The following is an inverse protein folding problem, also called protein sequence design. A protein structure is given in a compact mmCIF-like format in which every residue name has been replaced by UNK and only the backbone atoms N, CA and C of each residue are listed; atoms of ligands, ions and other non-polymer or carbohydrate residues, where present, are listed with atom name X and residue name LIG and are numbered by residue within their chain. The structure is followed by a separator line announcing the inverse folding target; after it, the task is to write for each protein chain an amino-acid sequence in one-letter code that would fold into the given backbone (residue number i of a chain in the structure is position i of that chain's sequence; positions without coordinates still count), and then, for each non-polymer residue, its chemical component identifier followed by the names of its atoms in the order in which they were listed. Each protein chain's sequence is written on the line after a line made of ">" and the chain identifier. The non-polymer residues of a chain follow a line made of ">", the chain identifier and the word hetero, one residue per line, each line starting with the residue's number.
data_IF_269419424899
#
_entry.id   IF_269419424899
#
_cell.length_a   1.000
_cell.length_b   1.000
_cell.length_c   1.000
_cell.angle_alpha   90.00
_cell.angle_beta   90.00
_cell.angle_gamma   90.00
#
_symmetry.space_group_name_H-M   'P 1'
#
loop_
_entity.id
_entity.type
_entity.pdbx_description
1 polymer ?
#
# COMPACT_ATOMS: atom_id res chain seq x y z
N UNK A 1 -70.81 -52.32 18.32
CA UNK A 1 -70.45 -51.70 17.95
C UNK A 1 -70.29 -49.86 17.16
N UNK A 2 -71.71 -49.65 17.18
CA UNK A 2 -71.89 -48.29 17.30
C UNK A 2 -71.61 -47.83 18.35
N UNK A 3 -72.55 -48.30 19.53
CA UNK A 3 -72.00 -47.48 20.88
C UNK A 3 -71.01 -47.34 21.78
N UNK A 4 -69.92 -48.43 21.16
CA UNK A 4 -68.61 -47.67 21.75
C UNK A 4 -68.11 -46.55 21.21
N UNK A 5 -68.56 -46.25 19.74
CA UNK A 5 -67.96 -45.26 19.35
C UNK A 5 -68.26 -44.17 19.38
N UNK A 6 -69.48 -43.97 19.93
CA UNK A 6 -70.55 -42.48 20.23
C UNK A 6 -69.94 -42.25 21.85
N UNK A 7 -69.84 -43.39 22.93
CA UNK A 7 -68.85 -43.01 23.94
C UNK A 7 -67.65 -42.24 23.96
N UNK A 8 -66.61 -42.89 22.80
CA UNK A 8 -65.32 -42.78 22.68
C UNK A 8 -65.20 -41.40 22.15
N UNK A 9 -66.30 -40.65 21.22
CA UNK A 9 -66.11 -39.63 20.44
C UNK A 9 -66.39 -38.38 21.03
N UNK A 10 -68.01 -39.07 22.37
CA UNK A 10 -68.61 -38.07 23.19
C UNK A 10 -67.36 -37.66 24.09
N UNK A 11 -66.14 -38.55 24.76
CA UNK A 11 -65.77 -38.40 26.19
C UNK A 11 -64.08 -37.52 25.29
N UNK A 12 -63.99 -37.94 23.86
CA UNK A 12 -62.67 -37.03 23.51
C UNK A 12 -63.15 -35.65 23.39
N UNK A 13 -64.56 -35.16 22.58
CA UNK A 13 -65.17 -33.88 22.43
C UNK A 13 -65.48 -33.07 23.75
N UNK A 14 -65.96 -33.98 25.13
CA UNK A 14 -65.67 -33.68 26.25
C UNK A 14 -64.34 -32.91 26.74
N UNK A 15 -63.72 -33.96 26.57
CA UNK A 15 -61.98 -33.57 27.12
C UNK A 15 -61.54 -32.48 26.32
N UNK A 16 -61.43 -32.09 24.72
CA UNK A 16 -61.59 -30.75 23.71
C UNK A 16 -61.78 -30.04 24.54
N UNK A 17 -63.49 -29.79 24.77
CA UNK A 17 -64.16 -28.74 25.19
C UNK A 17 -63.49 -28.50 26.32
N UNK A 18 -62.95 -29.15 27.43
CA UNK A 18 -62.63 -29.10 28.70
C UNK A 18 -61.30 -28.35 28.35
N UNK A 19 -60.34 -28.85 27.68
CA UNK A 19 -58.75 -28.22 27.54
C UNK A 19 -59.15 -27.08 26.55
N UNK A 20 -60.06 -26.42 25.78
CA UNK A 20 -59.96 -25.24 24.74
C UNK A 20 -59.85 -23.89 26.16
N UNK A 21 -58.45 -23.69 26.02
CA UNK A 21 -58.64 -22.53 26.74
C UNK A 21 -59.06 -21.29 26.00
N UNK A 22 -59.58 -20.17 26.42
CA UNK A 22 -60.65 -19.23 25.64
C UNK A 22 -59.23 -18.79 24.57
N UNK A 23 -59.54 -18.50 23.64
CA UNK A 23 -58.65 -18.11 22.76
C UNK A 23 -58.38 -16.96 23.01
N UNK A 24 -56.90 -16.29 23.21
CA UNK A 24 -56.04 -14.97 22.92
C UNK A 24 -56.88 -13.90 22.69
N UNK A 25 -57.59 -12.89 22.84
CA UNK A 25 -57.60 -11.95 22.41
C UNK A 25 -57.09 -11.15 21.26
N UNK A 26 -57.52 -11.46 19.94
CA UNK A 26 -56.70 -10.88 18.55
C UNK A 26 -56.08 -9.23 18.83
N UNK A 27 -56.86 -8.78 19.86
CA UNK A 27 -56.39 -7.20 19.83
C UNK A 27 -55.38 -6.87 20.16
N UNK A 28 -54.81 -7.72 20.62
CA UNK A 28 -53.03 -7.63 21.52
C UNK A 28 -52.45 -7.64 20.33
N UNK A 29 -52.72 -8.71 19.03
CA UNK A 29 -51.24 -8.78 18.20
C UNK A 29 -51.92 -8.15 16.92
N UNK A 30 -53.00 -7.58 17.03
CA UNK A 30 -53.33 -6.56 15.94
C UNK A 30 -52.36 -4.96 16.33
N UNK A 31 -52.01 -4.66 17.30
CA UNK A 31 -51.61 -3.55 18.06
C UNK A 31 -50.08 -4.03 18.04
N UNK A 32 -49.80 -4.79 17.93
CA UNK A 32 -48.10 -4.95 17.87
C UNK A 32 -47.88 -5.16 16.18
N UNK A 33 -48.91 -5.79 14.93
CA UNK A 33 -48.50 -5.79 13.65
C UNK A 33 -48.54 -4.12 13.44
N UNK A 34 -49.71 -3.06 13.83
CA UNK A 34 -49.86 -1.68 13.56
C UNK A 34 -48.48 -0.61 13.84
N UNK A 35 -47.96 -0.87 15.20
CA UNK A 35 -46.68 -0.58 15.60
C UNK A 35 -45.62 -0.61 14.55
N UNK A 36 -45.30 -1.73 14.33
CA UNK A 36 -44.66 -2.25 13.31
C UNK A 36 -45.00 -1.87 11.68
N UNK A 37 -45.85 -1.40 11.23
CA UNK A 37 -46.34 -0.77 9.94
C UNK A 37 -45.98 0.39 10.14
N UNK A 38 -46.30 1.60 11.43
CA UNK A 38 -45.87 2.78 10.97
C UNK A 38 -44.13 2.98 11.52
N UNK A 39 -43.82 2.11 12.33
CA UNK A 39 -42.29 2.36 11.94
C UNK A 39 -41.70 2.09 10.68
N UNK A 40 -41.88 0.91 9.78
CA UNK A 40 -41.50 0.64 8.32
C UNK A 40 -41.78 2.06 7.83
N UNK A 41 -43.39 2.53 7.98
CA UNK A 41 -43.78 3.60 7.04
C UNK A 41 -42.71 4.94 7.40
N UNK A 42 -42.97 5.17 8.55
CA UNK A 42 -41.76 6.01 9.03
C UNK A 42 -40.20 5.82 8.44
N UNK A 43 -39.75 5.21 8.20
CA UNK A 43 -38.55 4.58 7.88
C UNK A 43 -38.22 4.90 6.26
N UNK A 44 -39.14 4.32 5.72
CA UNK A 44 -39.54 4.86 3.65
C UNK A 44 -39.64 6.53 3.67
N UNK A 45 -40.40 6.71 4.53
CA UNK A 45 -40.43 8.60 4.09
C UNK A 45 -39.12 9.14 4.52
N UNK A 46 -38.32 8.16 5.29
CA UNK A 46 -36.65 8.97 5.53
C UNK A 46 -35.49 9.13 4.77
N UNK A 47 -36.12 7.82 4.00
CA UNK A 47 -35.17 7.49 3.44
C UNK A 47 -35.37 7.67 1.38
N UNK A 48 -36.83 7.81 1.11
CA UNK A 48 -37.11 8.72 0.23
C UNK A 48 -36.92 10.05 0.20
N UNK A 49 -35.93 10.69 1.11
CA UNK A 49 -35.18 12.17 0.47
C UNK A 49 -33.68 11.93 0.51
N UNK A 50 -33.09 10.81 0.80
CA UNK A 50 -31.58 10.38 0.64
C UNK A 50 -31.02 10.37 -0.74
N UNK A 51 -31.93 10.24 -1.94
CA UNK A 51 -31.85 10.63 -3.22
C UNK A 51 -31.22 11.85 -3.38
N UNK A 52 -32.36 12.51 -2.88
CA UNK A 52 -32.50 13.96 -3.77
C UNK A 52 -31.39 14.67 -2.92
N UNK A 53 -30.37 14.56 -1.56
CA UNK A 53 -29.46 14.49 -0.73
C UNK A 53 -28.22 14.41 -1.63
N UNK A 54 -27.73 13.25 -2.21
CA UNK A 54 -27.11 12.51 -2.81
C UNK A 54 -26.80 13.47 -3.91
N UNK A 55 -28.33 13.84 -5.03
CA UNK A 55 -28.33 14.55 -5.91
C UNK A 55 -27.45 16.08 -6.10
N UNK A 56 -27.83 16.26 -4.62
CA UNK A 56 -27.59 17.83 -4.24
C UNK A 56 -26.17 17.84 -4.41
N UNK A 57 -25.66 17.22 -3.45
CA UNK A 57 -24.07 16.42 -3.37
C UNK A 57 -23.30 16.12 -4.27
N UNK A 58 -23.64 15.64 -5.46
CA UNK A 58 -23.17 15.59 -6.79
C UNK A 58 -23.11 16.29 -7.42
N UNK A 59 -24.46 17.43 -7.55
CA UNK A 59 -24.46 18.64 -8.48
C UNK A 59 -23.20 19.84 -7.46
N UNK A 60 -22.99 19.81 -6.19
CA UNK A 60 -22.34 20.47 -5.86
C UNK A 60 -20.79 20.10 -5.69
N UNK A 61 -20.23 19.09 -5.98
CA UNK A 61 -19.45 18.72 -6.35
C UNK A 61 -18.80 18.73 -7.81
N UNK A 62 -19.96 18.62 -8.58
CA UNK A 62 -19.71 18.78 -9.90
C UNK A 62 -19.55 20.44 -10.07
N UNK A 63 -19.99 21.45 -9.43
CA UNK A 63 -20.50 22.58 -9.51
C UNK A 63 -18.99 23.30 -9.29
N UNK A 64 -18.23 22.26 -7.70
CA UNK A 64 -17.22 23.23 -7.37
C UNK A 64 -16.15 23.04 -7.30
N UNK A 65 -16.25 21.52 -8.14
CA UNK A 65 -15.15 20.53 -8.38
C UNK A 65 -15.10 19.58 -7.03
N UNK A 66 -14.83 18.33 -7.07
CA UNK A 66 -14.32 17.42 -6.18
C UNK A 66 -13.02 17.90 -5.40
N UNK A 67 -13.28 18.50 -3.96
CA UNK A 67 -11.71 18.60 -3.58
C UNK A 67 -10.90 18.17 -4.24
N UNK A 68 -9.76 18.69 -4.72
CA UNK A 68 -8.46 18.05 -4.98
C UNK A 68 -8.09 17.22 -3.72
N UNK A 69 -7.98 16.05 -3.50
CA UNK A 69 -7.47 15.05 -2.84
C UNK A 69 -6.44 16.20 -2.14
N UNK A 70 -6.17 16.39 -0.81
CA UNK A 70 -5.75 17.41 0.03
C UNK A 70 -3.99 16.92 -0.15
N UNK A 71 -3.23 17.27 -0.44
CA UNK A 71 -1.74 16.92 -0.42
C UNK A 71 -1.16 16.55 0.71
N UNK A 72 -2.16 17.33 2.11
CA UNK A 72 -2.08 16.97 3.41
C UNK A 72 -2.70 15.60 4.00
N UNK A 73 -2.38 14.66 3.72
CA UNK A 73 -3.10 13.36 3.99
C UNK A 73 -1.84 12.52 3.72
N UNK A 74 -1.25 13.01 2.80
CA UNK A 74 0.24 11.48 2.31
C UNK A 74 1.31 11.44 3.31
N UNK A 75 1.44 11.14 4.54
CA UNK A 75 2.78 11.08 5.26
C UNK A 75 3.97 10.66 4.27
N UNK A 76 3.86 10.20 2.90
CA UNK A 76 5.10 10.43 2.37
C UNK A 76 5.11 11.46 0.85
N UNK A 77 6.29 12.04 1.05
CA UNK A 77 6.21 12.69 -0.43
C UNK A 77 7.16 12.25 -1.66
N UNK A 78 6.68 12.90 -2.67
CA UNK A 78 7.57 12.74 -3.58
C UNK A 78 7.86 14.35 -4.22
N UNK A 79 8.89 14.51 -3.84
CA UNK A 79 9.49 16.15 -4.69
C UNK A 79 10.69 16.32 -6.04
N UNK A 80 10.34 16.68 -7.32
CA UNK A 80 11.12 16.82 -8.08
C UNK A 80 12.02 18.41 -8.09
N UNK A 81 13.22 18.26 -7.33
CA UNK A 81 13.99 19.41 -7.84
C UNK A 81 15.29 19.63 -8.75
N UNK A 82 15.16 20.49 -9.91
CA UNK A 82 16.13 20.80 -10.69
C UNK A 82 16.88 21.69 -10.46
N UNK A 83 18.10 21.42 -10.55
CA UNK A 83 19.72 22.12 -10.32
C UNK A 83 19.29 22.66 -11.48
N UNK A 84 20.16 24.16 -11.32
CA UNK A 84 21.38 24.54 -12.46
C UNK A 84 22.28 23.62 -12.80
N UNK A 85 22.26 23.28 -14.26
CA UNK A 85 23.22 22.13 -14.76
C UNK A 85 22.56 21.06 -15.25
N UNK A 86 20.93 20.86 -15.10
CA UNK A 86 20.37 19.83 -15.69
C UNK A 86 20.46 18.40 -14.87
N UNK A 87 20.97 18.40 -14.01
CA UNK A 87 20.31 17.43 -12.79
C UNK A 87 19.13 17.91 -12.09
N UNK A 88 18.45 16.34 -12.08
CA UNK A 88 17.02 16.61 -11.40
C UNK A 88 17.46 15.31 -10.40
N UNK A 89 16.80 16.19 -8.76
CA UNK A 89 16.75 15.28 -7.34
C UNK A 89 15.22 14.72 -7.43
N UNK A 90 15.26 13.46 -7.65
CA UNK A 90 13.97 12.90 -7.06
C UNK A 90 14.01 12.30 -5.57
N UNK A 91 13.05 13.27 -4.68
CA UNK A 91 13.19 12.88 -3.45
C UNK A 91 12.17 12.29 -3.15
N UNK A 92 12.85 10.98 -2.25
CA UNK A 92 11.39 10.57 -1.75
C UNK A 92 11.65 10.22 0.07
N UNK A 93 10.52 10.61 1.01
CA UNK A 93 10.38 10.06 2.15
C UNK A 93 9.14 10.48 2.81
N UNK A 94 9.46 10.65 4.57
CA UNK A 94 8.14 11.10 5.26
C UNK A 94 8.06 12.20 5.28
N UNK A 95 7.09 12.66 5.66
CA UNK A 95 6.53 14.19 5.82
C UNK A 95 7.08 14.10 7.67
N UNK A 96 8.39 14.44 8.03
CA UNK A 96 8.64 14.66 9.12
C UNK A 96 7.86 16.45 9.23
N UNK A 97 7.96 16.81 10.46
CA UNK A 97 7.86 18.74 10.51
C UNK A 97 9.28 19.17 10.38
N UNK A 98 9.48 19.74 8.47
CA UNK A 98 10.52 20.18 8.28
C UNK A 98 9.93 21.17 8.37
N UNK A 99 9.40 21.84 8.56
CA UNK A 99 8.54 23.38 8.39
C UNK A 99 9.23 24.27 9.74
N UNK A 100 10.48 23.58 10.14
CA UNK A 100 11.25 23.96 11.37
C UNK A 100 12.52 24.34 11.49
N UNK A 101 13.58 23.54 10.43
CA UNK A 101 14.77 23.50 10.22
C UNK A 101 15.38 25.31 10.19
N UNK A 102 15.63 25.72 11.93
CA UNK A 102 15.97 26.75 12.15
C UNK A 102 17.68 27.24 11.36
N UNK A 103 18.11 26.40 11.19
CA UNK A 103 19.96 26.63 10.69
C UNK A 103 19.37 26.86 9.10
N UNK A 104 20.07 28.02 9.16
CA UNK A 104 20.50 28.60 7.49
C UNK A 104 21.84 27.53 7.23
N UNK A 105 21.21 26.76 5.88
CA UNK A 105 22.04 26.31 4.81
C UNK A 105 23.64 26.46 5.09
N UNK A 106 24.67 25.51 4.91
CA UNK A 106 26.00 25.97 5.45
C UNK A 106 26.52 26.93 4.22
N UNK A 107 27.39 28.26 4.42
CA UNK A 107 27.67 28.55 3.36
C UNK A 107 28.90 27.79 2.44
N UNK A 108 28.80 28.39 1.15
CA UNK A 108 29.00 27.36 0.20
C UNK A 108 31.31 27.85 0.01
N UNK A 109 31.54 26.68 0.55
CA UNK A 109 32.85 27.42 0.73
C UNK A 109 33.58 26.42 -0.60
N UNK A 110 33.75 27.79 -1.47
CA UNK A 110 34.73 27.68 -2.61
C UNK A 110 36.02 26.98 -2.43
N UNK A 111 36.64 25.58 -3.17
CA UNK A 111 38.03 25.56 -3.63
C UNK A 111 39.09 24.75 -2.26
N UNK A 112 39.72 23.65 -2.99
CA UNK A 112 40.86 23.13 -2.32
C UNK A 112 41.63 22.48 -1.29
N UNK A 113 41.56 21.46 -1.09
CA UNK A 113 42.26 20.54 -0.75
C UNK A 113 43.11 20.20 0.35
N UNK A 114 44.27 19.45 0.67
CA UNK A 114 43.99 17.71 0.26
C UNK A 114 44.02 16.06 1.01
N UNK A 115 43.99 15.28 0.38
CA UNK A 115 44.23 14.18 1.06
C UNK A 115 44.48 14.32 2.59
N UNK A 116 43.47 12.94 3.20
CA UNK A 116 43.95 12.87 4.39
C UNK A 116 44.56 11.46 4.77
N UNK A 117 45.93 11.04 4.81
CA UNK A 117 46.84 10.32 5.11
C UNK A 117 45.80 8.80 6.41
N UNK A 118 45.97 7.58 6.28
CA UNK A 118 45.95 6.68 6.75
C UNK A 118 46.11 7.05 8.62
N UNK A 119 45.15 7.11 9.55
CA UNK A 119 45.35 7.48 10.83
C UNK A 119 44.65 6.48 11.66
N UNK A 120 45.05 5.38 12.51
CA UNK A 120 44.83 4.62 13.85
C UNK A 120 42.93 5.01 14.29
N UNK A 121 42.77 3.34 14.19
CA UNK A 121 41.34 3.09 14.25
C UNK A 121 41.93 3.23 16.41
N UNK A 122 40.70 4.22 16.71
CA UNK A 122 40.81 4.39 18.10
C UNK A 122 39.63 2.78 18.67
N UNK A 123 40.13 2.36 19.15
CA UNK A 123 39.83 1.20 20.08
C UNK A 123 38.68 1.59 21.00
N UNK A 124 37.26 1.28 20.81
CA UNK A 124 36.23 1.73 21.16
C UNK A 124 34.94 2.14 20.54
N UNK A 125 34.53 1.29 19.12
CA UNK A 125 33.49 1.17 18.80
C UNK A 125 32.74 0.18 19.33
N UNK A 126 31.57 0.90 20.35
CA UNK A 126 30.75 -0.41 20.45
C UNK A 126 30.09 -1.06 19.31
N UNK A 127 30.11 -2.32 19.26
CA UNK A 127 29.58 -3.04 18.18
C UNK A 127 28.32 -3.34 18.23
N UNK A 128 27.68 -1.73 17.64
CA UNK A 128 26.01 -1.53 17.60
C UNK A 128 25.34 -2.95 17.09
N UNK A 129 24.31 -3.29 17.61
CA UNK A 129 23.80 -4.29 17.09
C UNK A 129 23.95 -4.13 14.90
N UNK A 130 24.44 -5.43 14.69
CA UNK A 130 24.56 -5.45 13.29
C UNK A 130 23.53 -6.12 12.50
N UNK A 131 22.94 -4.99 11.56
CA UNK A 131 21.36 -5.58 11.15
C UNK A 131 21.75 -6.93 10.44
N UNK A 132 20.96 -7.97 10.85
CA UNK A 132 19.92 -9.53 10.59
C UNK A 132 20.22 -9.30 9.08
N UNK A 133 21.13 -10.18 8.45
CA UNK A 133 20.73 -10.41 6.83
C UNK A 133 20.63 -12.22 6.45
N UNK A 134 18.93 -12.47 6.33
CA UNK A 134 18.81 -13.68 5.83
C UNK A 134 18.86 -13.51 4.03
N UNK A 135 19.80 -14.89 3.45
CA UNK A 135 19.63 -14.91 2.12
C UNK A 135 19.04 -16.28 1.82
N UNK A 136 17.61 -15.93 0.78
CA UNK A 136 17.05 -16.50 0.39
C UNK A 136 17.12 -17.15 -0.73
N UNK A 137 16.68 -18.13 -1.27
CA UNK A 137 16.84 -18.92 -3.05
C UNK A 137 15.70 -18.41 -3.92
N UNK A 138 14.81 -18.03 -3.56
CA UNK A 138 13.48 -17.70 -3.96
C UNK A 138 12.61 -16.44 -3.28
N UNK A 139 11.98 -16.08 -4.13
CA UNK A 139 11.30 -14.59 -3.96
C UNK A 139 10.00 -15.22 -2.93
N UNK A 140 10.01 -16.92 -3.05
CA UNK A 140 8.44 -17.31 -2.21
C UNK A 140 8.92 -17.35 -1.12
N UNK A 141 9.99 -17.68 -0.77
CA UNK A 141 10.47 -17.18 0.79
C UNK A 141 10.08 -16.40 1.14
N UNK A 142 10.67 -15.57 0.77
CA UNK A 142 10.19 -13.85 1.32
C UNK A 142 8.70 -13.87 0.85
N UNK A 143 7.91 -14.12 0.54
CA UNK A 143 6.75 -13.84 -0.12
C UNK A 143 5.85 -14.52 1.34
N UNK A 144 5.99 -15.65 2.05
CA UNK A 144 5.80 -16.50 3.01
C UNK A 144 5.67 -15.68 4.17
N UNK A 145 7.41 -14.93 4.83
CA UNK A 145 6.85 -14.26 5.44
C UNK A 145 6.26 -13.00 5.32
N UNK A 146 6.57 -11.90 4.73
CA UNK A 146 6.11 -10.95 3.78
C UNK A 146 4.92 -10.81 2.36
N UNK A 147 3.72 -11.09 2.69
CA UNK A 147 2.93 -10.85 1.87
C UNK A 147 3.39 -9.44 0.79
N UNK A 148 2.95 -9.70 -0.48
CA UNK A 148 3.02 -8.53 -1.14
C UNK A 148 5.12 -8.31 -2.15
N UNK A 149 5.55 -8.72 -1.16
CA UNK A 149 7.21 -7.86 -1.20
C UNK A 149 7.73 -8.72 -2.11
N UNK A 150 7.31 -9.33 -3.56
CA UNK A 150 7.82 -10.24 -4.08
C UNK A 150 7.20 -9.98 -5.63
N UNK A 151 8.47 -10.29 -7.02
CA UNK A 151 7.80 -9.68 -8.01
C UNK A 151 7.34 -11.49 -8.46
N UNK A 152 6.31 -11.24 -9.76
CA UNK A 152 5.68 -12.46 -9.92
C UNK A 152 7.08 -12.81 -11.12
N UNK A 153 7.04 -14.36 -11.15
CA UNK A 153 8.44 -14.89 -11.64
C UNK A 153 8.13 -14.65 -13.15
N UNK A 154 6.89 -14.72 -13.73
CA UNK A 154 6.44 -14.25 -15.27
C UNK A 154 6.71 -13.01 -15.34
N UNK A 155 7.10 -11.83 -13.96
CA UNK A 155 7.00 -10.88 -14.63
C UNK A 155 8.72 -10.35 -14.85
N UNK A 156 9.67 -11.50 -14.18
CA UNK A 156 11.06 -11.26 -14.75
C UNK A 156 11.70 -11.42 -15.99
N UNK A 157 12.33 -10.16 -16.35
CA UNK A 157 12.53 -10.37 -18.09
C UNK A 157 13.39 -11.60 -18.53
N UNK A 158 12.76 -12.32 -19.80
CA UNK A 158 13.59 -13.59 -20.12
C UNK A 158 14.93 -13.21 -20.09
N UNK A 159 15.97 -14.16 -20.03
CA UNK A 159 17.27 -14.52 -20.14
C UNK A 159 17.72 -14.00 -18.82
N UNK A 160 17.12 -13.37 -17.99
CA UNK A 160 17.64 -13.31 -16.44
C UNK A 160 17.89 -14.23 -15.41
N UNK A 161 18.29 -14.46 -14.59
CA UNK A 161 18.50 -15.55 -13.94
C UNK A 161 18.84 -15.13 -11.97
N UNK A 162 18.12 -15.32 -11.31
CA UNK A 162 18.36 -15.05 -9.76
C UNK A 162 19.41 -15.81 -9.39
N UNK A 163 20.61 -14.92 -9.06
CA UNK A 163 21.71 -14.90 -8.00
C UNK A 163 21.09 -15.22 -6.72
N UNK A 164 20.00 -13.85 -5.99
CA UNK A 164 19.80 -14.31 -4.79
C UNK A 164 19.08 -13.64 -4.49
N UNK A 165 18.10 -13.40 -3.03
CA UNK A 165 17.70 -12.62 -2.94
C UNK A 165 18.05 -12.37 -1.19
N UNK A 166 18.16 -11.46 -0.90
CA UNK A 166 18.40 -10.70 0.70
C UNK A 166 17.41 -10.03 1.44
N UNK A 167 16.98 -10.35 2.54
CA UNK A 167 16.13 -9.57 3.22
C UNK A 167 16.99 -9.50 4.38
N UNK A 168 17.34 -8.18 4.75
CA UNK A 168 17.89 -7.41 5.61
C UNK A 168 16.91 -6.98 7.06
N UNK A 169 16.71 -6.97 7.86
CA UNK A 169 16.36 -7.01 9.03
C UNK A 169 16.55 -5.32 9.92
N UNK A 170 15.57 -4.93 10.40
CA UNK A 170 16.11 -4.12 11.30
C UNK A 170 17.11 -4.64 12.82
N UNK A 171 17.87 -3.77 13.17
CA UNK A 171 17.96 -4.11 14.41
C UNK A 171 17.68 -3.52 15.71
N UNK A 172 17.07 -4.24 16.45
CA UNK A 172 16.50 -4.42 17.93
C UNK A 172 14.96 -4.73 17.70
N UNK A 173 14.63 -4.35 16.48
CA UNK A 173 12.88 -4.79 16.33
C UNK A 173 12.91 -6.04 15.45
N UNK A 174 13.89 -6.81 14.46
CA UNK A 174 13.91 -8.05 14.31
C UNK A 174 12.35 -7.81 12.54
N UNK A 175 12.21 -6.16 12.67
CA UNK A 175 11.14 -6.17 11.30
C UNK A 175 12.00 -6.03 10.05
N UNK A 176 11.92 -6.85 9.14
CA UNK A 176 11.96 -6.05 7.77
C UNK A 176 12.09 -4.69 7.59
N UNK A 177 13.13 -4.27 7.05
CA UNK A 177 13.82 -3.25 6.47
C UNK A 177 13.55 -3.05 4.81
N UNK A 178 14.68 -3.47 4.45
CA UNK A 178 14.77 -4.10 3.13
C UNK A 178 15.00 -5.56 2.07
N UNK A 179 14.80 -5.54 1.29
CA UNK A 179 14.62 -6.48 0.23
C UNK A 179 15.15 -6.37 -1.11
N UNK A 180 16.14 -7.59 -1.52
CA UNK A 180 17.37 -7.26 -2.69
C UNK A 180 17.23 -8.26 -3.10
N UNK A 181 16.62 -8.38 -4.92
CA UNK A 181 16.84 -9.36 -5.37
C UNK A 181 18.10 -8.89 -6.28
N UNK A 182 18.69 -10.15 -6.66
CA UNK A 182 20.02 -9.95 -7.76
C UNK A 182 19.72 -10.78 -8.73
N UNK A 183 19.83 -10.52 -10.36
CA UNK A 183 19.82 -11.12 -11.46
C UNK A 183 20.76 -10.50 -11.87
N UNK A 184 21.52 -12.33 -12.62
CA UNK A 184 21.80 -11.69 -13.88
C UNK A 184 21.60 -12.32 -15.03
N UNK A 185 21.75 -11.95 -16.23
CA UNK A 185 21.93 -12.51 -17.54
C UNK A 185 22.57 -13.70 -18.11
N UNK A 186 22.42 -14.13 -19.54
CA UNK A 186 23.12 -14.91 -20.10
C UNK A 186 24.86 -14.00 -20.69
N UNK A 187 24.42 -12.78 -20.77
CA UNK A 187 25.40 -11.82 -21.43
C UNK A 187 26.19 -11.47 -19.95
N UNK A 188 26.24 -11.48 -18.79
CA UNK A 188 26.56 -10.67 -17.52
C UNK A 188 26.22 -9.55 -17.25
N UNK A 189 25.27 -9.26 -17.75
CA UNK A 189 24.21 -7.56 -17.25
C UNK A 189 23.54 -7.87 -16.12
N UNK A 190 23.40 -7.14 -15.25
CA UNK A 190 22.88 -6.99 -14.11
C UNK A 190 21.48 -6.56 -14.10
N UNK A 191 20.54 -6.89 -13.07
CA UNK A 191 19.20 -5.90 -12.82
C UNK A 191 19.21 -6.18 -11.22
N UNK A 192 19.01 -5.35 -10.13
CA UNK A 192 18.82 -5.27 -9.33
C UNK A 192 17.23 -5.10 -9.18
N UNK A 193 16.42 -5.60 -8.13
CA UNK A 193 15.08 -5.04 -7.34
C UNK A 193 15.30 -4.95 -5.83
N UNK A 194 15.02 -3.86 -5.67
CA UNK A 194 15.43 -2.47 -4.17
C UNK A 194 14.09 -2.55 -3.66
N UNK A 195 13.28 -2.98 -2.50
CA UNK A 195 12.58 -2.60 -1.88
C UNK A 195 12.71 -2.33 -0.08
N UNK A 196 12.35 -0.92 -0.20
CA UNK A 196 13.03 -0.51 1.33
C UNK A 196 12.01 -0.06 1.84
N UNK A 197 11.69 -0.17 3.14
CA UNK A 197 10.84 0.29 4.04
C UNK A 197 11.06 1.57 4.16
N UNK A 198 10.65 3.07 4.42
CA UNK A 198 10.90 3.89 4.96
C UNK A 198 10.15 4.32 6.55
N UNK A 199 11.13 4.76 7.10
CA UNK A 199 11.20 5.01 8.51
C UNK A 199 10.54 6.25 8.44
N UNK A 200 9.98 6.72 9.53
CA UNK A 200 9.60 8.00 9.96
C UNK A 200 10.44 9.10 9.92
N UNK A 201 10.83 10.37 9.58
CA UNK A 201 11.71 11.21 9.27
C UNK A 201 12.73 10.78 8.17
N UNK A 202 12.77 9.53 7.29
CA UNK A 202 13.65 9.14 6.51
C UNK A 202 13.49 9.89 5.40
N UNK A 203 14.32 10.19 4.67
CA UNK A 203 13.89 10.71 3.10
C UNK A 203 15.51 10.21 2.22
N UNK A 204 15.52 9.93 1.19
CA UNK A 204 16.54 9.51 0.05
C UNK A 204 16.49 9.80 -1.27
N UNK A 205 16.82 10.42 -1.74
CA UNK A 205 16.47 10.83 -3.55
C UNK A 205 17.25 10.22 -4.32
N UNK A 206 17.52 10.26 -5.69
CA UNK A 206 18.29 9.93 -6.61
C UNK A 206 18.46 10.74 -7.30
N UNK A 207 19.79 11.41 -7.58
CA UNK A 207 20.26 12.74 -8.56
C UNK A 207 20.08 12.10 -10.21
N UNK A 208 19.81 12.35 -11.41
CA UNK A 208 19.84 11.97 -12.44
C UNK A 208 20.10 13.28 -13.37
N UNK A 209 21.19 12.94 -14.17
CA UNK A 209 21.55 13.64 -15.21
C UNK A 209 21.15 13.70 -16.33
N UNK A 210 20.25 14.50 -16.64
CA UNK A 210 19.61 14.73 -17.89
C UNK A 210 20.22 14.97 -19.16
N UNK A 211 21.32 15.31 -19.09
CA UNK A 211 22.42 15.26 -20.27
C UNK A 211 22.25 14.08 -20.73
N UNK A 212 23.10 13.31 -19.92
CA UNK A 212 22.68 11.62 -20.31
C UNK A 212 21.90 10.74 -20.33
N UNK A 213 20.39 11.05 -20.14
CA UNK A 213 19.55 10.31 -20.48
C UNK A 213 18.24 11.02 -20.15
N UNK A 214 17.24 10.30 -20.53
CA UNK A 214 15.27 11.50 -20.26
C UNK A 214 14.71 10.62 -19.17
N UNK A 215 14.33 11.58 -18.54
CA UNK A 215 13.64 11.13 -16.97
C UNK A 215 11.97 11.62 -17.41
N UNK A 216 11.64 10.34 -17.45
CA UNK A 216 9.97 10.40 -17.31
C UNK A 216 9.25 9.63 -16.09
N UNK A 217 8.03 10.20 -15.90
CA UNK A 217 6.96 10.30 -14.97
C UNK A 217 6.11 9.13 -15.70
N UNK A 218 6.09 7.89 -14.90
CA UNK A 218 5.14 6.79 -15.27
C UNK A 218 4.15 6.44 -14.50
N UNK A 219 3.15 5.36 -14.11
CA UNK A 219 2.70 4.96 -13.53
C UNK A 219 2.39 3.56 -13.50
N UNK A 220 2.46 3.10 -12.09
CA UNK A 220 2.86 1.57 -11.77
C UNK A 220 1.44 1.54 -10.70
N UNK A 221 0.51 0.94 -11.19
CA UNK A 221 -0.88 0.54 -10.35
C UNK A 221 -1.19 1.45 -9.51
N UNK A 222 -1.77 2.54 -10.56
CA UNK A 222 -2.00 3.75 -9.74
C UNK A 222 -1.10 5.07 -8.77
N UNK A 223 -0.02 4.60 -8.61
CA UNK A 223 1.11 5.74 -8.22
C UNK A 223 2.15 5.67 -9.22
N UNK A 224 2.42 7.27 -8.65
CA UNK A 224 3.85 8.16 -9.26
C UNK A 224 5.20 7.45 -9.62
N UNK A 225 5.46 6.90 -10.74
CA UNK A 225 6.73 6.72 -10.95
C UNK A 225 7.61 7.43 -11.86
N UNK A 226 9.27 7.44 -11.00
CA UNK A 226 10.29 8.01 -12.43
C UNK A 226 11.08 7.09 -12.93
N UNK A 227 10.96 7.13 -14.29
CA UNK A 227 11.72 6.62 -15.06
C UNK A 227 12.55 6.89 -15.77
N UNK A 228 14.21 6.36 -15.19
CA UNK A 228 15.47 7.16 -15.68
C UNK A 228 15.92 6.32 -16.94
N UNK A 229 15.85 6.65 -18.04
CA UNK A 229 16.70 6.10 -19.43
C UNK A 229 17.64 6.86 -20.21
N UNK A 230 19.22 5.99 -19.29
CA UNK A 230 20.39 6.96 -20.31
C UNK A 230 20.42 6.35 -21.35
N UNK A 231 21.75 6.82 -22.34
CA UNK A 231 22.14 6.58 -23.23
C UNK A 231 23.01 5.10 -23.19
N UNK A 232 22.96 4.99 -22.15
CA UNK A 232 24.17 3.47 -21.84
C UNK A 232 23.20 2.03 -21.61
N UNK A 233 21.71 2.61 -21.84
CA UNK A 233 21.07 1.83 -21.34
C UNK A 233 20.48 0.77 -19.62
N UNK A 234 21.64 1.78 -18.78
CA UNK A 234 21.01 1.20 -17.57
C UNK A 234 20.17 2.24 -16.56
N UNK A 235 19.06 1.61 -17.06
CA UNK A 235 17.87 2.28 -16.74
C UNK A 235 17.33 2.21 -15.47
N UNK A 236 16.79 3.45 -14.92
CA UNK A 236 16.12 2.84 -13.30
C UNK A 236 14.14 2.99 -13.37
N UNK A 237 13.95 2.80 -12.39
CA UNK A 237 12.36 2.93 -11.87
C UNK A 237 12.05 3.05 -10.55
N UNK A 238 11.92 4.30 -10.04
CA UNK A 238 11.55 4.35 -8.69
C UNK A 238 10.39 4.43 -8.59
N UNK A 239 9.34 4.47 -7.65
CA UNK A 239 8.14 4.73 -6.74
C UNK A 239 7.91 3.95 -5.56
N UNK A 240 7.08 5.15 -4.82
CA UNK A 240 6.41 4.09 -3.51
C UNK A 240 5.67 3.51 -3.80
N UNK A 241 5.04 2.28 -3.17
CA UNK A 241 4.19 1.45 -2.85
C UNK A 241 3.38 1.71 -1.19
N UNK A 242 2.48 2.14 -0.58
CA UNK A 242 2.14 2.63 0.29
C UNK A 242 3.97 3.31 1.23
N UNK A 243 4.19 2.26 2.60
CA UNK A 243 5.48 2.34 2.90
C UNK A 243 6.58 2.34 2.77
N UNK A 244 6.80 1.63 1.47
CA UNK A 244 7.81 0.77 0.65
C UNK A 244 8.46 1.64 -0.46
N UNK A 245 9.70 2.34 -0.76
CA UNK A 245 10.48 2.60 -1.70
C UNK A 245 10.93 1.09 -2.69
N UNK A 246 10.59 1.67 -3.65
CA UNK A 246 10.85 0.22 -4.96
C UNK A 246 11.60 0.90 -5.98
N UNK A 247 12.82 0.29 -6.34
CA UNK A 247 13.75 0.79 -7.14
C UNK A 247 14.09 -0.47 -7.78
N UNK A 248 13.90 -0.72 -9.36
CA UNK A 248 14.62 -1.51 -10.63
C UNK A 248 15.73 -0.90 -11.09
N UNK A 249 16.52 -1.58 -11.02
CA UNK A 249 17.98 -1.04 -11.11
C UNK A 249 18.65 -1.74 -12.77
N UNK A 250 18.78 -2.07 -13.99
CA UNK A 250 19.16 -2.71 -14.67
C UNK A 250 19.37 -2.54 -16.27
N UNK A 251 20.02 -2.90 -16.72
CA UNK A 251 19.72 -2.94 -18.18
C UNK A 251 19.06 -3.80 -19.27
N UNK A 252 17.52 -2.39 -19.07
CA UNK A 252 16.40 -3.22 -19.46
C UNK A 252 15.62 -1.81 -20.55
N UNK A 253 15.25 -2.34 -21.52
CA UNK A 253 14.14 -0.83 -22.35
C UNK A 253 12.91 -0.83 -20.97
N UNK A 254 12.60 0.39 -21.48
CA UNK A 254 11.07 1.07 -20.71
C UNK A 254 10.25 0.07 -20.70
N UNK A 255 9.40 -0.80 -21.53
CA UNK A 255 8.42 -1.88 -21.51
C UNK A 255 8.65 -2.90 -20.61
N UNK A 256 10.31 -3.32 -20.60
CA UNK A 256 10.40 -3.83 -19.65
C UNK A 256 10.38 -4.11 -18.55
N UNK A 257 10.79 -2.59 -17.96
CA UNK A 257 10.71 -2.06 -17.08
C UNK A 257 9.36 -2.55 -16.22
N UNK A 258 8.56 -1.18 -17.03
CA UNK A 258 7.06 -0.98 -16.47
C UNK A 258 6.44 -2.44 -16.17
N UNK A 259 6.73 -3.69 -17.24
CA UNK A 259 6.51 -5.06 -16.72
C UNK A 259 6.51 -5.52 -16.07
N UNK A 260 7.58 -5.54 -15.25
CA UNK A 260 8.62 -5.58 -14.10
C UNK A 260 7.86 -5.24 -13.20
N UNK A 261 7.66 -3.76 -13.00
CA UNK A 261 7.42 -2.75 -12.37
C UNK A 261 5.91 -3.57 -11.64
N UNK A 262 5.10 -3.70 -12.80
CA UNK A 262 3.74 -4.03 -12.77
C UNK A 262 3.86 -5.89 -11.94
N UNK A 263 4.84 -6.17 -11.97
CA UNK A 263 4.88 -7.78 -11.02
C UNK A 263 4.84 -7.51 -10.39
N UNK A 264 5.71 -6.76 -9.29
CA UNK A 264 5.21 -6.59 -7.78
C UNK A 264 4.42 -5.73 -7.44
N UNK A 265 4.34 -6.59 -6.16
CA UNK A 265 2.54 -6.25 -5.44
C UNK A 265 1.66 -7.16 -5.57
#
# INVERSE_FOLDING_TARGET
>A
MQDEFDKLFDAAFDEAVKKHTAAPSPDRLWEKTEQLLHRKSKRRRRLRSLPLIACSFALGAFAFGAPKASEAFDPFFQKVKQFPEGIVNVIFGTAGNSDGAKTAPPPEFETAAPAREEGAVADGTEVGASDRQDQFTSWEEVRKLHDWLAPADSAIPAGYKRIRVTAIYESGSGRLGTVIGQYESSDGKELTIHIHKLVEKEGGGMAYDTSSGTLEKVVIKGEEAYLFLPADGYSTLDWISGKWRVSIVGHLEREALIALANGIG
#
